data_IF_891937820310
#
_entry.id   IF_891937820310
#
_cell.length_a   1.000
_cell.length_b   1.000
_cell.length_c   1.000
_cell.angle_alpha   90.00
_cell.angle_beta   90.00
_cell.angle_gamma   90.00
#
_symmetry.space_group_name_H-M   'P 1'
#
loop_
_entity.id
_entity.type
_entity.pdbx_description
1 polymer ?
#
# COMPACT_ATOMS: atom_id res chain seq x y z
N UNK A 1 12.02 23.59 -16.75
CA UNK A 1 11.67 22.71 -17.38
C UNK A 1 10.80 22.73 -18.34
N UNK A 2 10.20 22.53 -19.58
CA UNK A 2 9.09 22.47 -20.16
C UNK A 2 8.25 22.04 -20.73
N UNK A 3 7.37 21.23 -19.78
CA UNK A 3 5.99 20.61 -19.85
C UNK A 3 4.88 21.52 -19.65
N UNK A 4 3.90 21.39 -20.38
CA UNK A 4 2.62 21.76 -20.19
C UNK A 4 1.97 21.57 -18.75
N UNK A 5 1.53 22.97 -18.34
CA UNK A 5 0.69 22.52 -17.10
C UNK A 5 -0.98 22.47 -17.25
N UNK A 6 -1.77 21.27 -17.01
CA UNK A 6 -2.61 21.04 -17.66
C UNK A 6 -3.96 21.55 -15.93
N UNK A 7 -4.53 22.00 -16.52
CA UNK A 7 -6.07 22.39 -15.30
C UNK A 7 -6.34 20.94 -14.62
N UNK A 8 -7.01 20.62 -13.47
CA UNK A 8 -7.61 19.68 -12.88
C UNK A 8 -8.58 20.05 -12.43
N UNK A 9 -9.99 18.93 -12.54
CA UNK A 9 -10.95 19.44 -12.15
C UNK A 9 -11.72 18.40 -10.87
N UNK A 10 -11.96 19.03 -9.72
CA UNK A 10 -12.91 18.04 -9.16
C UNK A 10 -13.94 17.52 -9.22
N UNK A 11 -14.16 16.26 -9.09
CA UNK A 11 -15.02 15.45 -9.19
C UNK A 11 -16.09 15.57 -8.07
N UNK A 12 -15.25 15.08 -6.94
CA UNK A 12 -16.12 14.41 -5.66
C UNK A 12 -15.28 14.83 -4.92
N UNK A 13 -15.86 14.83 -3.64
CA UNK A 13 -15.32 15.24 -2.24
C UNK A 13 -16.11 14.96 -0.76
N UNK A 14 -15.33 13.66 -0.26
CA UNK A 14 -15.96 13.66 1.14
C UNK A 14 -15.21 13.90 2.43
N UNK A 15 -15.87 13.72 3.59
CA UNK A 15 -15.57 13.64 4.52
C UNK A 15 -14.98 12.22 5.18
N UNK A 16 -13.43 12.30 5.91
CA UNK A 16 -12.80 11.01 6.72
C UNK A 16 -12.00 10.93 7.03
N UNK A 17 -12.55 11.12 8.20
CA UNK A 17 -11.38 11.62 9.56
C UNK A 17 -10.46 10.73 9.52
N UNK A 18 -8.84 11.12 10.12
CA UNK A 18 -8.06 10.45 10.13
C UNK A 18 -7.39 9.69 8.79
N UNK A 19 -7.93 10.74 7.59
CA UNK A 19 -7.07 10.74 6.26
C UNK A 19 -5.57 11.31 6.54
N UNK A 20 -5.51 11.86 7.30
CA UNK A 20 -3.79 12.42 7.18
C UNK A 20 -2.95 11.80 7.36
N UNK A 21 -3.30 11.16 8.73
CA UNK A 21 -2.25 10.12 9.09
C UNK A 21 -2.35 8.75 8.45
N UNK A 22 -3.58 8.45 7.87
CA UNK A 22 -3.64 7.18 6.95
C UNK A 22 -2.83 7.05 5.64
N UNK A 23 -2.79 8.15 4.97
CA UNK A 23 -2.01 7.84 3.95
C UNK A 23 -0.45 7.64 4.39
N UNK A 24 -0.01 7.85 5.31
CA UNK A 24 1.52 7.66 5.71
C UNK A 24 1.41 6.53 6.50
N UNK A 25 0.76 5.86 6.59
CA UNK A 25 0.68 3.99 7.19
C UNK A 25 0.42 3.20 5.92
N UNK A 26 1.07 1.94 6.26
CA UNK A 26 1.55 1.24 5.67
C UNK A 26 0.04 -0.08 4.88
N UNK A 27 -1.22 0.72 5.50
CA UNK A 27 -2.49 0.15 5.24
C UNK A 27 -3.39 1.13 5.00
N UNK A 28 -2.93 2.44 5.35
CA UNK A 28 -3.76 3.59 4.77
C UNK A 28 -4.43 3.52 3.23
N UNK A 29 -4.15 2.81 2.51
CA UNK A 29 -4.47 3.16 0.72
C UNK A 29 -4.25 1.17 0.33
N UNK A 30 -5.12 0.36 0.33
CA UNK A 30 -4.88 -0.83 0.16
C UNK A 30 -5.51 -0.96 -1.42
N UNK A 31 -5.51 -2.36 -2.11
CA UNK A 31 -6.01 -2.71 -3.74
C UNK A 31 -5.97 -3.75 -2.97
N UNK A 32 -7.83 -4.14 -2.70
CA UNK A 32 -8.34 -5.39 -2.17
C UNK A 32 -9.57 -5.92 -3.30
N UNK A 33 -9.97 -6.88 -3.92
CA UNK A 33 -10.93 -7.17 -4.63
C UNK A 33 -10.74 -6.43 -5.74
N UNK A 34 -9.64 -6.27 -6.39
CA UNK A 34 -9.80 -5.49 -7.66
C UNK A 34 -10.52 -3.73 -7.10
N UNK A 35 -10.26 -3.35 -5.67
CA UNK A 35 -10.85 -1.91 -5.62
C UNK A 35 -9.99 -1.66 -4.35
N UNK A 36 -10.09 0.05 -4.83
CA UNK A 36 -8.80 0.58 -3.76
C UNK A 36 -9.28 1.19 -2.31
N UNK A 37 -9.50 1.16 -1.41
CA UNK A 37 -9.96 1.15 -0.56
C UNK A 37 -9.09 2.12 0.46
N UNK A 38 -9.35 3.01 1.48
CA UNK A 38 -8.78 3.87 2.51
C UNK A 38 -9.40 3.36 3.72
N UNK A 39 -8.40 3.04 4.82
CA UNK A 39 -8.27 2.63 5.81
C UNK A 39 -7.82 4.15 6.56
N UNK A 40 -8.77 4.42 7.67
CA UNK A 40 -8.41 5.38 8.83
C UNK A 40 -8.77 5.05 9.88
N UNK A 41 -7.66 5.51 10.94
CA UNK A 41 -7.94 5.21 12.36
C UNK A 41 -8.03 6.65 13.04
N UNK A 42 -9.65 6.71 13.54
CA UNK A 42 -9.40 8.33 14.33
C UNK A 42 -10.28 8.24 15.42
N UNK A 43 -10.22 8.69 16.46
CA UNK A 43 -10.87 8.52 17.87
C UNK A 43 -11.18 7.10 18.26
N UNK A 44 -10.74 5.88 18.33
CA UNK A 44 -10.46 4.76 18.71
C UNK A 44 -11.86 4.24 17.42
N UNK A 45 -12.08 4.26 16.17
CA UNK A 45 -12.59 4.05 15.37
C UNK A 45 -11.54 3.79 14.43
N UNK A 46 -11.66 3.14 13.96
CA UNK A 46 -11.46 2.39 12.05
C UNK A 46 -12.90 2.77 11.24
N UNK A 47 -12.11 3.33 10.45
CA UNK A 47 -12.94 3.20 9.03
C UNK A 47 -12.45 2.86 7.80
N UNK A 48 -13.26 1.91 7.07
CA UNK A 48 -13.04 1.39 6.12
C UNK A 48 -14.08 1.69 4.59
N UNK A 49 -13.39 2.77 3.74
CA UNK A 49 -13.79 3.54 2.86
C UNK A 49 -13.47 2.25 1.57
N UNK A 50 -14.78 1.81 0.05
CA UNK A 50 -14.03 1.30 -0.84
C UNK A 50 -14.73 2.76 -1.66
N UNK A 51 -13.37 2.57 -2.54
CA UNK A 51 -13.56 3.95 -3.63
C UNK A 51 -14.27 3.50 -4.59
N UNK A 52 -15.14 4.60 -4.96
CA UNK A 52 -16.59 4.09 -5.95
C UNK A 52 -15.93 4.29 -7.48
N UNK A 53 -16.48 3.01 -8.41
CA UNK A 53 -15.90 3.25 -9.46
C UNK A 53 -16.61 4.21 -10.10
N UNK A 54 -18.36 5.05 -10.21
CA UNK A 54 -18.58 6.04 -10.32
C UNK A 54 -17.61 7.25 -9.82
N UNK A 55 -16.84 7.98 -10.74
CA UNK A 55 -16.00 9.45 -10.70
C UNK A 55 -16.87 10.28 -9.90
N UNK A 56 -18.58 10.57 -9.78
CA UNK A 56 -18.96 11.49 -9.03
C UNK A 56 -18.88 11.61 -7.75
N UNK A 57 -18.36 9.94 -7.26
CA UNK A 57 -18.32 10.06 -5.52
C UNK A 57 -17.38 9.50 -5.29
N UNK A 58 -16.76 9.38 -4.01
CA UNK A 58 -15.41 9.40 -4.26
C UNK A 58 -15.81 7.86 -2.70
N UNK A 59 -16.16 7.26 -2.64
CA UNK A 59 -17.32 6.00 -1.96
C UNK A 59 -18.16 5.67 -2.07
N UNK A 60 -18.01 4.82 -2.06
CA UNK A 60 -19.64 3.59 -2.95
C UNK A 60 -20.13 3.11 -1.61
N UNK A 61 -19.23 2.65 -0.49
CA UNK A 61 -19.36 1.69 0.80
C UNK A 61 -18.79 1.96 1.72
N UNK A 62 -19.19 2.45 3.10
CA UNK A 62 -18.34 2.22 4.29
C UNK A 62 -18.24 1.62 5.55
N UNK A 63 -17.37 1.11 6.20
CA UNK A 63 -17.54 0.15 7.59
C UNK A 63 -16.70 0.82 8.26
N UNK A 64 -17.27 0.54 9.31
CA UNK A 64 -16.71 1.00 10.83
C UNK A 64 -16.89 0.02 11.81
N UNK A 65 -15.18 -0.18 12.52
CA UNK A 65 -15.24 -0.77 13.73
C UNK A 65 -14.46 -0.23 14.95
N UNK A 66 -14.84 -0.27 16.28
CA UNK A 66 -14.14 0.12 17.57
C UNK A 66 -13.19 -0.59 17.01
N UNK A 67 -12.07 0.31 17.35
CA UNK A 67 -10.46 0.32 17.27
C UNK A 67 -10.04 -0.69 18.42
N UNK A 68 -9.53 -2.52 18.23
CA UNK A 68 -9.55 -3.15 19.72
C UNK A 68 -8.05 -2.86 20.03
N UNK A 69 -7.52 -1.73 19.54
CA UNK A 69 -6.04 -1.32 19.78
C UNK A 69 -5.37 -0.21 19.68
N UNK A 70 -6.29 0.95 19.94
CA UNK A 70 -6.26 2.12 19.70
C UNK A 70 -4.70 2.81 19.98
N UNK A 71 -3.99 2.55 21.35
CA UNK A 71 -2.92 2.57 21.31
C UNK A 71 -1.42 2.37 20.94
N UNK A 72 -1.62 1.09 19.82
CA UNK A 72 -0.95 0.15 18.83
C UNK A 72 -0.45 0.71 17.82
N UNK A 73 0.42 1.81 17.33
CA UNK A 73 0.80 2.72 16.22
C UNK A 73 1.26 1.47 14.99
N UNK A 74 1.69 0.23 15.51
CA UNK A 74 1.99 -1.16 15.02
C UNK A 74 0.96 -1.79 14.38
N UNK A 75 -0.48 -1.68 14.63
CA UNK A 75 -1.37 -2.35 13.88
C UNK A 75 -1.29 -2.12 12.46
N UNK A 76 -1.81 -3.15 11.48
CA UNK A 76 -2.37 -3.39 10.54
C UNK A 76 -3.53 -4.33 9.88
N UNK A 77 -4.55 -2.99 8.90
CA UNK A 77 -6.07 -3.57 9.10
C UNK A 77 -5.90 -4.07 7.90
N UNK A 78 -6.60 -4.81 7.57
CA UNK A 78 -7.25 -5.20 6.05
C UNK A 78 -8.87 -6.05 6.19
N UNK A 79 -9.65 -5.59 4.95
CA UNK A 79 -11.13 -5.54 5.03
C UNK A 79 -10.76 -7.01 4.53
N UNK A 80 -11.72 -7.84 4.75
CA UNK A 80 -12.81 -9.04 3.81
C UNK A 80 -13.31 -9.21 2.91
N UNK A 81 -13.84 -9.82 2.62
CA UNK A 81 -14.60 -10.24 1.10
C UNK A 81 -16.40 -9.98 1.47
N UNK A 82 -16.20 -10.63 2.73
CA UNK A 82 -17.64 -10.96 3.45
C UNK A 82 -17.87 -9.87 4.69
N UNK A 83 -17.36 -8.76 4.20
CA UNK A 83 -17.55 -7.72 4.91
C UNK A 83 -16.93 -7.32 6.28
N UNK A 84 -15.92 -8.35 6.89
CA UNK A 84 -15.16 -8.31 8.19
C UNK A 84 -13.77 -7.60 8.23
N UNK A 85 -13.00 -7.42 9.40
CA UNK A 85 -12.21 -6.86 9.05
C UNK A 85 -10.97 -8.11 10.05
N UNK A 86 -9.62 -7.90 9.10
CA UNK A 86 -8.54 -8.81 9.53
C UNK A 86 -7.49 -7.34 10.33
N UNK A 87 -7.21 -7.73 11.66
CA UNK A 87 -6.27 -7.08 12.28
C UNK A 87 -5.03 -7.35 12.90
N UNK A 88 -4.12 -7.15 12.46
CA UNK A 88 -2.14 -7.77 12.39
C UNK A 88 -1.81 -6.70 13.67
N UNK A 89 -1.16 -7.71 14.73
CA UNK A 89 -0.59 -6.61 15.85
C UNK A 89 0.86 -7.32 15.94
N UNK A 90 1.44 -7.01 16.90
CA UNK A 90 2.79 -7.05 16.86
C UNK A 90 2.32 -8.77 18.45
N UNK A 91 1.55 -9.24 18.60
CA UNK A 91 1.10 -10.19 19.24
C UNK A 91 -0.14 -11.60 18.71
N UNK A 92 -1.17 -11.08 17.74
CA UNK A 92 -1.88 -11.74 17.06
C UNK A 92 -2.12 -11.10 15.82
N UNK A 93 -2.85 -12.20 14.78
CA UNK A 93 -3.58 -11.86 14.10
C UNK A 93 -5.16 -12.10 14.17
N UNK A 94 -6.09 -10.85 14.11
CA UNK A 94 -7.23 -11.28 14.55
C UNK A 94 -8.45 -11.04 13.49
N UNK A 95 -9.23 -11.76 13.18
CA UNK A 95 -10.67 -11.43 12.32
C UNK A 95 -11.78 -11.14 13.23
N UNK A 96 -12.11 -9.98 12.54
CA UNK A 96 -13.78 -9.10 13.26
C UNK A 96 -14.55 -9.41 12.11
N UNK A 97 -15.72 -10.15 12.37
CA UNK A 97 -17.17 -10.26 11.70
C UNK A 97 -17.49 -8.59 11.65
N UNK A 98 -18.78 -8.48 10.60
CA UNK A 98 -18.83 -7.39 10.10
C UNK A 98 -19.58 -6.40 11.33
N UNK A 99 -20.39 -6.95 12.49
CA UNK A 99 -20.42 -6.37 14.02
C UNK A 99 -19.65 -6.28 14.70
N UNK A 100 -18.56 -6.08 14.33
CA UNK A 100 -16.65 -6.33 15.35
C UNK A 100 -16.74 -7.26 16.76
N UNK A 101 -17.65 -8.38 16.45
CA UNK A 101 -17.49 -9.44 17.26
C UNK A 101 -16.14 -10.05 16.63
N UNK A 102 -15.39 -11.01 17.69
CA UNK A 102 -13.83 -11.67 17.41
C UNK A 102 -14.14 -13.02 16.43
N UNK A 103 -14.40 -13.61 15.31
CA UNK A 103 -14.35 -14.63 14.85
C UNK A 103 -13.40 -15.90 15.47
N UNK A 104 -12.24 -15.15 15.17
CA UNK A 104 -10.79 -15.72 15.58
C UNK A 104 -9.71 -15.06 15.85
N UNK A 105 -8.74 -15.62 16.88
CA UNK A 105 -7.78 -14.76 17.37
C UNK A 105 -6.39 -15.30 17.18
N UNK A 106 -5.11 -15.53 16.36
CA UNK A 106 -4.31 -16.38 16.30
C UNK A 106 -2.96 -16.13 16.41
N UNK A 107 -2.50 -16.37 18.00
CA UNK A 107 -1.27 -15.51 18.57
C UNK A 107 0.14 -16.22 18.11
N UNK A 108 0.65 -15.56 17.74
CA UNK A 108 2.37 -15.30 17.66
C UNK A 108 3.13 -14.52 18.25
N UNK A 109 3.89 -14.95 18.40
CA UNK A 109 5.06 -14.10 19.34
C UNK A 109 5.53 -13.11 18.88
N UNK A 110 5.83 -11.60 20.11
CA UNK A 110 6.39 -10.91 19.51
C UNK A 110 7.96 -10.47 18.98
N UNK A 111 8.15 -9.48 17.95
CA UNK A 111 9.29 -9.03 17.23
C UNK A 111 10.08 -8.56 18.69
N UNK A 112 10.66 -8.92 19.82
CA UNK A 112 11.68 -8.68 20.90
C UNK A 112 12.66 -7.70 20.48
N UNK A 113 12.99 -7.98 20.04
CA UNK A 113 14.63 -7.13 19.34
C UNK A 113 14.06 -5.99 18.22
N UNK A 114 13.15 -5.64 17.54
CA UNK A 114 12.63 -4.91 16.77
C UNK A 114 11.41 -4.01 17.14
N UNK A 115 11.38 -3.12 17.63
CA UNK A 115 10.38 -2.09 18.40
C UNK A 115 9.74 -1.52 16.84
N UNK A 116 10.34 -1.46 15.50
CA UNK A 116 9.75 -0.81 14.44
C UNK A 116 9.26 -1.59 13.55
N UNK A 117 9.21 -3.38 13.89
CA UNK A 117 8.82 -4.28 13.34
C UNK A 117 7.12 -4.23 13.30
N UNK A 118 6.45 -4.53 12.42
CA UNK A 118 5.23 -4.54 12.13
C UNK A 118 4.37 -5.75 10.84
N UNK A 119 3.29 -6.55 11.48
CA UNK A 119 2.95 -7.45 10.57
C UNK A 119 1.87 -6.94 10.24
N UNK A 120 1.97 -7.86 8.29
CA UNK A 120 0.81 -7.57 7.87
C UNK A 120 -0.20 -8.55 7.54
N UNK A 121 -1.28 -8.38 6.93
CA UNK A 121 -2.05 -9.36 6.02
C UNK A 121 -2.97 -9.11 5.54
N UNK A 122 -3.44 -10.02 4.40
CA UNK A 122 -4.53 -9.91 3.52
C UNK A 122 -5.12 -11.42 3.29
N UNK A 123 -6.82 -11.18 2.76
CA UNK A 123 -7.11 -12.51 2.43
C UNK A 123 -6.40 -13.06 0.86
N UNK A 124 -6.23 -14.26 0.72
CA UNK A 124 -5.76 -14.60 -0.80
C UNK A 124 -7.19 -14.04 -1.44
N UNK A 125 -6.65 -13.95 -3.03
CA UNK A 125 -7.96 -13.73 -4.19
C UNK A 125 -8.97 -14.88 -3.98
N UNK A 126 -8.74 -15.95 -4.14
CA UNK A 126 -9.44 -16.90 -4.05
C UNK A 126 -10.59 -16.63 -2.80
N UNK A 127 -10.37 -15.69 -1.66
CA UNK A 127 -11.05 -15.86 -0.53
C UNK A 127 -11.13 -17.16 0.43
N UNK A 128 -9.93 -17.90 0.55
CA UNK A 128 -10.03 -18.77 1.09
C UNK A 128 -9.04 -19.14 2.63
N UNK A 129 -7.75 -18.35 2.30
CA UNK A 129 -6.70 -18.23 3.14
C UNK A 129 -7.15 -16.74 3.80
N UNK A 130 -6.53 -16.34 4.71
CA UNK A 130 -5.51 -15.34 5.60
C UNK A 130 -3.83 -15.16 5.69
N UNK A 131 -3.04 -14.52 4.05
CA UNK A 131 -1.54 -14.44 4.62
C UNK A 131 -1.47 -13.33 5.39
N UNK A 132 -0.49 -13.81 6.34
CA UNK A 132 -0.20 -12.94 7.72
C UNK A 132 1.40 -13.01 7.63
N UNK A 133 2.13 -11.87 7.76
CA UNK A 133 3.66 -11.60 8.04
C UNK A 133 3.90 -12.08 9.77
N UNK A 134 4.52 -12.66 10.19
CA UNK A 134 4.91 -12.67 12.42
C UNK A 134 6.42 -13.18 12.35
N UNK A 135 6.84 -12.38 13.16
CA UNK A 135 7.48 -12.71 13.87
C UNK A 135 8.09 -14.53 13.47
N UNK A 136 9.23 -14.55 13.05
CA UNK A 136 10.00 -16.27 12.99
C UNK A 136 10.34 -16.77 14.25
N UNK A 137 10.56 -17.83 14.22
CA UNK A 137 11.17 -19.01 15.30
C UNK A 137 12.44 -18.21 15.91
N UNK A 138 12.53 -18.54 16.89
CA UNK A 138 14.01 -18.41 17.12
C UNK A 138 14.46 -19.91 17.23
N UNK A 139 16.28 -19.64 16.63
CA UNK A 139 17.09 -20.80 16.62
C UNK A 139 17.27 -20.67 18.55
N UNK A 140 17.94 -22.10 18.44
CA UNK A 140 18.67 -22.26 20.00
C UNK A 140 19.52 -21.58 20.45
N UNK A 141 20.37 -20.52 19.27
CA UNK A 141 21.11 -19.98 19.85
C UNK A 141 20.74 -18.42 20.08
N UNK A 142 19.12 -18.20 19.98
CA UNK A 142 18.47 -17.20 20.25
C UNK A 142 18.58 -16.18 18.80
N UNK A 143 18.82 -16.43 17.87
CA UNK A 143 18.58 -15.51 16.44
C UNK A 143 17.79 -16.46 15.84
N UNK A 144 16.68 -14.98 15.26
CA UNK A 144 15.70 -15.23 14.21
C UNK A 144 16.12 -16.07 12.92
N UNK A 145 15.34 -17.25 12.72
CA UNK A 145 15.84 -17.71 10.84
C UNK A 145 15.02 -16.05 9.68
N UNK A 146 14.77 -15.82 10.45
CA UNK A 146 13.82 -14.92 9.34
C UNK A 146 12.34 -14.36 10.57
N UNK A 147 11.86 -13.47 9.67
CA UNK A 147 10.26 -13.56 10.05
C UNK A 147 9.26 -14.83 9.16
N UNK A 148 8.07 -15.09 9.54
CA UNK A 148 7.40 -16.06 8.55
C UNK A 148 6.49 -15.44 7.72
N UNK A 149 5.67 -15.68 6.47
CA UNK A 149 4.67 -15.28 6.08
C UNK A 149 3.07 -16.84 6.35
N UNK A 150 2.41 -16.64 7.08
CA UNK A 150 1.20 -17.91 7.39
C UNK A 150 0.49 -17.83 6.18
N UNK A 151 -0.32 -18.66 5.78
CA UNK A 151 -1.98 -18.90 5.13
C UNK A 151 -2.81 -19.51 6.82
N UNK A 152 -3.36 -18.59 7.01
CA UNK A 152 -4.41 -19.42 7.99
C UNK A 152 -5.63 -19.52 7.39
N UNK A 153 -6.31 -20.73 7.50
CA UNK A 153 -7.95 -20.97 6.92
C UNK A 153 -8.67 -19.62 7.51
N UNK A 154 -9.36 -18.77 6.47
CA UNK A 154 -9.52 -17.79 6.59
C UNK A 154 -11.44 -18.08 7.62
N UNK A 155 -11.82 -19.13 7.53
CA UNK A 155 -12.92 -18.84 8.53
C UNK A 155 -12.38 -19.72 10.01
N UNK A 156 -11.83 -20.41 10.19
CA UNK A 156 -11.48 -20.83 11.62
C UNK A 156 -10.09 -20.47 12.34
N UNK A 157 -8.88 -19.95 11.29
CA UNK A 157 -7.73 -19.53 11.61
C UNK A 157 -6.92 -20.57 12.23
N UNK A 158 -7.08 -21.67 11.54
CA UNK A 158 -5.71 -22.64 11.54
C UNK A 158 -4.84 -22.76 10.71
N UNK A 159 -3.59 -23.62 10.88
CA UNK A 159 -2.70 -22.84 10.32
C UNK A 159 -2.48 -24.27 9.08
N UNK A 160 -2.74 -23.96 7.59
CA UNK A 160 -2.35 -24.15 6.53
C UNK A 160 -1.66 -24.58 6.13
N UNK A 161 -0.44 -23.10 6.14
CA UNK A 161 1.00 -23.07 5.28
C UNK A 161 1.58 -22.13 5.95
N UNK A 162 3.13 -22.17 5.99
CA UNK A 162 4.16 -21.44 6.30
C UNK A 162 5.46 -21.42 5.83
N UNK A 163 5.61 -20.24 5.54
CA UNK A 163 7.04 -20.32 4.79
C UNK A 163 8.15 -19.21 5.36
N UNK A 164 9.14 -19.25 5.65
CA UNK A 164 10.20 -18.41 6.41
C UNK A 164 10.78 -17.66 5.81
N UNK A 165 10.49 -16.34 5.64
CA UNK A 165 10.93 -15.02 4.43
C UNK A 165 12.47 -14.74 4.73
N UNK A 166 12.90 -14.16 3.34
CA UNK A 166 14.23 -13.88 3.35
C UNK A 166 14.56 -12.09 4.46
N UNK A 167 13.43 -11.98 4.58
CA UNK A 167 13.53 -10.84 5.84
C UNK A 167 13.75 -11.29 7.00
N UNK A 168 14.12 -9.69 7.93
CA UNK A 168 13.54 -9.84 9.63
C UNK A 168 13.49 -8.73 9.96
N UNK A 169 12.78 -9.06 11.22
CA UNK A 169 11.97 -7.88 11.93
C UNK A 169 11.70 -6.19 11.14
N UNK A 170 11.17 -7.07 9.97
CA UNK A 170 10.11 -5.69 8.85
C UNK A 170 9.15 -5.60 9.14
N UNK A 171 9.25 -4.04 8.77
CA UNK A 171 7.95 -3.49 8.97
C UNK A 171 6.64 -4.61 7.38
N UNK A 172 5.70 -4.79 7.12
CA UNK A 172 5.14 -5.62 5.91
C UNK A 172 3.80 -4.78 6.15
N UNK A 173 3.64 -4.42 4.25
CA UNK A 173 2.71 -4.27 3.55
C UNK A 173 2.19 -5.17 2.65
N UNK A 174 0.86 -5.47 2.21
CA UNK A 174 0.14 -6.31 1.35
C UNK A 174 -0.67 -5.56 0.26
N UNK A 175 -0.21 -5.87 -0.82
CA UNK A 175 -1.55 -5.44 -1.97
C UNK A 175 -1.70 -6.55 -3.07
N UNK A 176 -2.76 -6.56 -3.25
CA UNK A 176 -3.42 -7.66 -4.23
C UNK A 176 -3.18 -6.72 -5.83
N UNK A 177 -3.08 -7.55 -6.79
CA UNK A 177 -3.44 -6.64 -8.39
C UNK A 177 -4.69 -6.41 -8.25
N UNK A 178 -4.79 -5.08 -9.85
CA UNK A 178 -6.17 -4.91 -10.33
C UNK A 178 -6.56 -6.17 -11.29
N UNK A 179 -6.07 -6.88 -11.50
CA UNK A 179 -6.12 -8.20 -12.05
C UNK A 179 -6.60 -9.23 -11.49
N UNK A 180 -6.98 -9.32 -10.43
CA UNK A 180 -7.50 -10.30 -9.42
C UNK A 180 -6.66 -11.58 -9.99
N UNK A 181 -5.31 -11.73 -10.34
CA UNK A 181 -4.27 -13.07 -10.04
C UNK A 181 -4.19 -13.29 -8.82
N UNK A 182 -3.82 -14.75 -8.89
CA UNK A 182 -3.43 -15.48 -7.76
C UNK A 182 -2.44 -15.12 -6.70
N UNK A 183 -1.13 -14.16 -6.65
CA UNK A 183 -0.60 -13.67 -6.31
C UNK A 183 -0.78 -12.37 -5.63
N UNK A 184 0.22 -12.62 -4.57
CA UNK A 184 -0.27 -11.12 -4.19
C UNK A 184 1.05 -10.52 -3.45
N UNK A 185 1.32 -9.06 -3.81
CA UNK A 185 2.73 -8.21 -3.54
C UNK A 185 2.95 -8.49 -2.32
N UNK A 186 3.60 -8.69 -1.24
CA UNK A 186 4.19 -8.37 -0.17
C UNK A 186 5.49 -7.56 -0.21
N UNK A 187 5.87 -6.16 0.55
CA UNK A 187 6.74 -5.56 0.97
C UNK A 187 7.42 -5.93 2.25
N UNK A 188 8.44 -5.92 2.48
CA UNK A 188 8.80 -6.08 3.59
C UNK A 188 9.95 -5.49 3.33
N UNK A 189 10.02 -3.77 4.62
CA UNK A 189 10.69 -2.71 4.88
C UNK A 189 11.81 -3.22 6.23
N UNK A 190 12.77 -3.08 6.13
CA UNK A 190 14.05 -3.61 6.90
C UNK A 190 14.25 -2.12 7.43
N UNK A 191 14.25 -0.85 7.26
CA UNK A 191 15.08 0.08 7.82
C UNK A 191 16.43 0.59 6.97
N UNK A 192 17.68 0.01 7.51
CA UNK A 192 18.37 0.52 6.96
C UNK A 192 19.09 -0.39 5.52
N UNK A 193 18.32 -1.94 6.49
CA UNK A 193 18.85 -3.27 5.46
C UNK A 193 17.74 -3.22 4.16
N UNK A 194 17.83 -2.36 4.13
CA UNK A 194 16.67 -2.13 2.96
C UNK A 194 15.42 -2.97 2.18
N UNK A 195 15.01 -3.02 1.15
CA UNK A 195 13.25 -3.92 1.70
C UNK A 195 13.29 -4.63 0.24
N UNK A 196 12.53 -6.06 0.90
CA UNK A 196 12.31 -7.11 -0.15
C UNK A 196 10.80 -6.92 -0.62
N UNK A 197 10.69 -7.15 -1.84
CA UNK A 197 9.11 -7.01 -2.63
C UNK A 197 9.14 -8.54 -2.88
N UNK A 198 8.12 -9.34 -2.58
CA UNK A 198 7.81 -11.03 -3.11
C UNK A 198 6.48 -10.79 -4.00
N UNK A 199 6.22 -11.83 -4.24
CA UNK A 199 5.45 -12.58 -4.75
C UNK A 199 4.85 -13.67 -3.71
N UNK A 200 3.56 -13.55 -3.57
CA UNK A 200 3.00 -14.81 -2.51
C UNK A 200 1.65 -15.32 -3.30
N UNK A 201 1.88 -16.39 -3.24
CA UNK A 201 0.86 -17.51 -3.94
C UNK A 201 0.28 -18.63 -2.94
N UNK A 202 -0.92 -18.79 -2.41
CA UNK A 202 -1.46 -19.74 -1.46
C UNK A 202 -1.74 -21.22 -2.47
N UNK A 203 -0.84 -21.92 -2.42
CA UNK A 203 -1.02 -23.01 -3.26
C UNK A 203 -2.08 -24.17 -2.16
N UNK A 204 -2.49 -25.16 -3.61
CA UNK A 204 -2.32 -26.56 -2.43
C UNK A 204 -1.36 -27.19 -1.95
N UNK A 205 -0.50 -26.87 -2.21
CA UNK A 205 0.99 -27.75 -1.49
C UNK A 205 1.92 -26.77 -0.67
N UNK A 206 1.18 -25.27 -0.45
CA UNK A 206 1.71 -24.30 0.47
C UNK A 206 1.88 -23.22 0.47
N UNK A 207 2.58 -22.53 0.60
CA UNK A 207 3.59 -21.51 0.34
C UNK A 207 3.93 -21.32 -0.59
N UNK A 208 4.06 -20.49 -1.88
CA UNK A 208 4.84 -20.48 -2.72
C UNK A 208 5.28 -18.92 -2.82
N UNK A 209 6.53 -18.23 -2.88
CA UNK A 209 6.91 -17.40 -2.33
C UNK A 209 8.14 -16.95 -3.58
N UNK A 210 7.96 -15.85 -3.74
CA UNK A 210 9.70 -15.06 -4.74
C UNK A 210 9.65 -14.15 -5.21
N UNK A 211 10.84 -13.82 -5.22
CA UNK A 211 10.80 -12.53 -5.60
C UNK A 211 10.30 -11.70 -6.81
N UNK A 212 9.63 -10.43 -6.15
CA UNK A 212 8.66 -9.70 -7.00
C UNK A 212 9.94 -8.64 -7.83
N UNK A 213 10.39 -8.73 -9.05
CA UNK A 213 10.86 -8.20 -10.08
C UNK A 213 12.85 -7.87 -9.16
N UNK A 214 13.50 -6.74 -9.15
CA UNK A 214 14.71 -6.22 -9.27
C UNK A 214 14.48 -5.59 -8.53
N UNK A 215 13.79 -5.17 -7.80
CA UNK A 215 13.71 -3.68 -6.92
C UNK A 215 14.46 -3.62 -5.61
N UNK A 216 15.39 -2.89 -5.20
CA UNK A 216 15.81 -2.94 -3.88
C UNK A 216 15.08 -2.22 -2.92
N UNK A 217 13.76 -1.37 -3.30
CA UNK A 217 13.05 -0.35 -3.15
C UNK A 217 11.58 -1.03 -3.01
N UNK A 218 10.54 -0.15 -2.24
CA UNK A 218 9.23 -0.93 -2.41
C UNK A 218 8.31 -0.67 -3.48
N UNK A 219 7.57 -1.18 -3.99
CA UNK A 219 6.48 -1.38 -4.92
C UNK A 219 5.50 -0.54 -4.36
N UNK A 220 5.32 0.76 -4.76
CA UNK A 220 4.42 2.08 -4.50
C UNK A 220 2.91 1.97 -5.70
N UNK A 221 3.22 1.62 -6.73
CA UNK A 221 2.19 1.49 -7.68
C UNK A 221 1.67 0.57 -8.33
N UNK A 222 0.96 0.01 -9.16
CA UNK A 222 0.24 -1.34 -9.25
C UNK A 222 -0.31 -0.99 -10.74
N UNK A 223 0.22 -1.42 -11.74
CA UNK A 223 -1.08 -1.27 -12.86
C UNK A 223 -1.36 -2.41 -13.42
N UNK A 224 -2.41 -2.46 -14.22
CA UNK A 224 -3.38 -3.27 -14.90
C UNK A 224 -2.46 -4.85 -15.53
N UNK A 225 -1.66 -4.42 -16.04
CA UNK A 225 -0.91 -5.96 -16.15
C UNK A 225 0.15 -6.21 -15.83
N UNK A 226 0.36 -5.98 -14.35
CA UNK A 226 1.47 -6.76 -13.55
C UNK A 226 2.94 -6.26 -13.72
N UNK A 227 2.45 -4.53 -14.22
CA UNK A 227 3.69 -3.44 -14.35
C UNK A 227 3.46 -2.72 -12.57
N UNK A 228 4.95 -2.87 -12.34
CA UNK A 228 5.27 -2.26 -10.97
C UNK A 228 5.83 -0.76 -11.20
N UNK A 229 5.75 0.48 -10.18
CA UNK A 229 6.38 1.21 -9.96
C UNK A 229 6.59 1.39 -8.79
N UNK A 230 8.00 1.38 -8.31
CA UNK A 230 9.01 1.36 -7.32
C UNK A 230 9.49 3.07 -6.88
N UNK A 231 9.47 3.58 -6.18
CA UNK A 231 10.00 5.06 -5.64
C UNK A 231 11.37 4.80 -4.26
N UNK A 232 12.43 5.28 -4.77
CA UNK A 232 13.75 5.66 -3.77
C UNK A 232 13.10 5.82 -2.34
N UNK A 233 13.61 5.48 -1.29
CA UNK A 233 13.17 6.18 0.20
C UNK A 233 13.51 7.48 -0.05
N UNK A 234 14.90 7.90 -0.60
CA UNK A 234 15.64 9.06 -0.63
C UNK A 234 14.52 10.35 -1.38
N UNK A 235 13.62 9.55 -2.18
CA UNK A 235 13.08 10.36 -3.53
C UNK A 235 14.20 10.56 -4.53
N UNK A 236 15.40 9.90 -4.62
CA UNK A 236 16.45 10.36 -5.92
C UNK A 236 15.90 9.96 -7.02
N UNK A 237 15.10 9.03 -7.39
CA UNK A 237 14.59 7.92 -8.61
C UNK A 237 13.16 7.76 -8.04
N UNK A 238 12.50 6.85 -9.51
CA UNK A 238 11.41 6.41 -9.90
C UNK A 238 11.95 5.01 -10.74
N UNK A 239 11.34 3.88 -11.00
CA UNK A 239 11.72 2.75 -11.61
C UNK A 239 10.27 2.33 -11.88
N UNK A 240 10.21 2.21 -13.08
CA UNK A 240 9.31 1.14 -13.61
C UNK A 240 9.58 -0.63 -14.25
N UNK A 241 8.99 -1.32 -13.37
CA UNK A 241 9.65 -2.72 -13.99
C UNK A 241 8.40 -3.60 -14.46
N UNK A 242 8.71 -4.12 -15.42
CA UNK A 242 7.43 -5.13 -15.77
C UNK A 242 8.21 -6.70 -16.57
N UNK A 243 7.76 -8.08 -16.01
CA UNK A 243 8.33 -8.68 -16.44
C UNK A 243 8.76 -9.14 -17.77
N UNK A 244 10.09 -9.52 -18.09
CA UNK A 244 10.46 -10.22 -19.06
C UNK A 244 11.05 -8.77 -20.29
N UNK A 245 10.55 -7.24 -19.44
CA UNK A 245 11.08 -6.20 -19.78
C UNK A 245 12.26 -5.54 -19.24
N UNK A 246 13.27 -4.72 -19.73
CA UNK A 246 13.78 -3.70 -19.15
C UNK A 246 13.41 -2.91 -18.04
N UNK A 247 14.00 -2.98 -16.53
CA UNK A 247 13.50 -1.71 -15.82
C UNK A 247 14.10 -0.55 -16.79
N UNK A 248 13.27 0.71 -16.42
CA UNK A 248 13.00 2.27 -17.24
C UNK A 248 13.30 2.88 -15.87
N UNK A 249 14.28 3.63 -15.04
CA UNK A 249 14.07 4.59 -14.01
C UNK A 249 14.79 6.07 -15.02
N UNK A 250 14.30 6.78 -14.18
CA UNK A 250 14.79 8.25 -13.92
C UNK A 250 15.38 8.86 -12.62
N UNK A 251 16.13 9.79 -12.63
CA UNK A 251 16.73 10.11 -11.84
C UNK A 251 15.98 11.51 -11.67
N UNK A 252 15.71 12.13 -9.95
CA UNK A 252 14.89 13.23 -9.57
C UNK A 252 15.89 14.49 -10.35
N UNK A 253 17.16 14.38 -10.63
CA UNK A 253 18.52 15.58 -10.63
C UNK A 253 18.46 15.35 -12.61
N UNK A 254 17.74 14.54 -12.88
CA UNK A 254 17.64 14.80 -15.06
C UNK A 254 16.09 15.20 -15.15
N UNK A 255 15.06 14.79 -14.40
CA UNK A 255 13.61 15.69 -14.89
C UNK A 255 13.47 16.47 -13.56
N UNK A 256 13.71 17.13 -12.72
CA UNK A 256 13.25 18.20 -11.62
C UNK A 256 14.16 19.08 -11.59
N UNK A 257 13.86 20.42 -10.72
CA UNK A 257 14.67 20.93 -10.87
C UNK A 257 15.96 20.83 -9.84
N UNK A 258 16.25 21.66 -9.56
CA UNK A 258 18.20 21.42 -8.90
C UNK A 258 17.47 21.61 -7.26
N UNK A 259 17.91 20.14 -6.74
CA UNK A 259 17.53 19.90 -5.19
C UNK A 259 15.80 19.30 -5.19
N UNK A 260 15.34 19.44 -6.29
CA UNK A 260 14.08 18.66 -5.59
C UNK A 260 14.20 17.19 -6.17
N UNK A 261 13.21 16.51 -5.10
CA UNK A 261 13.13 15.03 -5.28
C UNK A 261 11.65 14.02 -5.15
N UNK A 262 11.47 12.98 -5.68
CA UNK A 262 9.91 12.44 -5.63
C UNK A 262 9.45 12.73 -4.20
N UNK A 263 8.44 12.79 -3.85
CA UNK A 263 8.12 12.82 -2.62
C UNK A 263 6.76 11.92 -2.24
N UNK A 264 6.04 11.56 -1.06
CA UNK A 264 4.51 11.03 -1.03
C UNK A 264 4.50 9.64 -1.34
N UNK A 265 5.54 8.86 -1.48
CA UNK A 265 5.55 7.43 -1.74
C UNK A 265 4.32 6.73 -2.15
N UNK A 266 3.46 7.69 -2.97
CA UNK A 266 2.43 7.17 -3.85
C UNK A 266 2.40 6.91 -5.61
N UNK A 267 3.47 6.77 -6.00
CA UNK A 267 3.39 6.79 -7.38
C UNK A 267 2.52 5.99 -7.96
N UNK A 268 1.97 6.19 -8.99
CA UNK A 268 0.56 5.12 -9.34
C UNK A 268 0.64 5.61 -10.97
N UNK A 269 -0.82 4.50 -11.37
CA UNK A 269 -1.17 4.48 -12.61
C UNK A 269 -2.77 5.57 -12.40
N UNK A 270 -2.34 6.88 -13.14
CA UNK A 270 -3.64 7.50 -13.75
C UNK A 270 -4.05 6.78 -14.58
N UNK A 271 -3.80 6.03 -15.39
CA UNK A 271 -4.31 5.09 -16.44
C UNK A 271 -3.02 4.45 -17.10
N UNK A 272 -3.72 4.06 -18.35
CA UNK A 272 -2.42 2.79 -18.89
C UNK A 272 -1.28 3.08 -19.67
N UNK A 273 -1.31 4.78 -19.96
CA UNK A 273 -0.79 5.67 -20.49
C UNK A 273 0.04 6.60 -19.21
N UNK A 274 -0.64 6.90 -18.79
CA UNK A 274 0.09 7.56 -17.00
C UNK A 274 0.24 7.67 -15.53
N UNK A 275 1.44 8.12 -15.34
CA UNK A 275 1.99 7.60 -13.67
C UNK A 275 1.95 9.26 -13.46
N UNK A 276 1.06 9.23 -12.25
CA UNK A 276 1.25 10.09 -10.93
C UNK A 276 2.46 10.51 -10.33
N UNK A 277 3.41 11.19 -10.09
CA UNK A 277 4.10 11.66 -9.23
C UNK A 277 4.10 12.71 -8.47
N UNK A 278 4.54 12.50 -7.08
CA UNK A 278 4.64 14.14 -6.25
C UNK A 278 6.27 14.70 -5.86
N UNK A 279 6.67 15.72 -6.66
CA UNK A 279 7.88 16.22 -5.86
C UNK A 279 7.47 17.79 -4.89
N UNK A 280 8.97 17.31 -4.83
CA UNK A 280 8.94 19.03 -3.38
C UNK A 280 10.50 19.27 -3.62
N UNK A 281 11.18 20.37 -2.51
CA UNK A 281 11.86 20.89 -2.26
C UNK A 281 13.04 19.77 -1.40
N UNK A 282 12.27 18.57 -0.68
CA UNK A 282 12.56 17.76 0.23
C UNK A 282 11.85 16.74 0.71
N UNK A 283 12.62 15.43 0.86
CA UNK A 283 11.08 14.20 0.98
C UNK A 283 10.47 14.34 2.28
N UNK A 284 10.45 15.17 2.84
CA UNK A 284 9.44 15.63 3.96
C UNK A 284 8.65 16.96 3.79
N UNK A 285 8.92 17.45 2.44
CA UNK A 285 8.05 18.61 2.52
C UNK A 285 6.80 18.23 2.88
N UNK A 286 5.43 19.48 2.76
CA UNK A 286 4.16 19.58 3.30
C UNK A 286 3.43 20.04 2.07
N UNK A 287 3.95 20.39 1.25
CA UNK A 287 2.83 20.61 0.07
C UNK A 287 4.24 20.26 -1.10
N UNK A 288 3.34 19.94 -2.02
CA UNK A 288 3.98 18.91 -3.51
C UNK A 288 3.51 19.91 -4.89
N UNK A 289 4.50 19.60 -6.11
CA UNK A 289 4.19 19.76 -7.46
C UNK A 289 3.53 18.07 -7.72
N UNK A 290 2.33 18.15 -8.51
CA UNK A 290 2.19 16.80 -8.96
C UNK A 290 2.12 16.64 -10.56
N UNK A 291 3.37 15.79 -10.73
CA UNK A 291 3.66 15.54 -12.16
C UNK A 291 2.57 13.87 -12.89
N UNK A 292 2.73 14.21 -14.01
CA UNK A 292 2.13 12.84 -15.15
C UNK A 292 3.60 12.82 -15.67
N UNK A 293 3.71 11.78 -15.45
CA UNK A 293 4.74 10.90 -15.80
C UNK A 293 4.30 9.93 -17.14
N UNK A 294 4.63 9.73 -18.51
CA UNK A 294 5.00 9.10 -19.90
C UNK A 294 4.46 7.42 -19.01
N UNK A 295 3.89 6.90 -18.83
CA UNK A 295 4.08 5.12 -18.50
C UNK A 295 4.51 4.43 -18.93
N UNK A 296 5.15 4.42 -20.52
CA UNK A 296 6.50 3.69 -20.48
C UNK A 296 8.01 4.35 -20.44
N UNK A 297 8.09 5.24 -20.96
CA UNK A 297 9.38 6.10 -20.62
C UNK A 297 9.49 7.01 -19.60
N UNK A 298 8.39 6.63 -18.26
CA UNK A 298 8.43 7.59 -17.10
C UNK A 298 9.17 9.18 -17.12
N UNK A 299 9.14 9.74 -18.09
CA UNK A 299 9.45 11.16 -18.52
C UNK A 299 8.21 11.79 -17.92
N UNK A 300 8.44 13.60 -17.81
CA UNK A 300 7.48 14.46 -17.27
C UNK A 300 6.52 14.55 -18.64
N UNK A 301 5.50 14.41 -18.88
CA UNK A 301 4.60 14.75 -19.79
C UNK A 301 3.83 15.94 -19.32
N UNK A 302 3.06 15.95 -17.95
CA UNK A 302 2.63 17.76 -17.78
C UNK A 302 2.98 17.48 -16.26
N UNK A 303 2.62 19.26 -15.66
CA UNK A 303 2.42 19.58 -14.62
C UNK A 303 0.77 20.10 -14.16
N UNK A 304 0.27 18.84 -13.02
CA UNK A 304 -1.23 19.28 -12.49
C UNK A 304 -1.34 20.83 -12.43
N UNK A 305 -1.75 21.33 -12.52
CA UNK A 305 -2.41 23.06 -12.16
C UNK A 305 -3.85 22.63 -11.28
N UNK A 306 -3.62 23.05 -10.30
CA UNK A 306 -4.56 22.58 -8.80
C UNK A 306 -5.14 24.23 -8.49
N UNK A 307 -6.41 24.87 -8.08
CA UNK A 307 -7.07 26.05 -7.59
C UNK A 307 -6.30 26.11 -6.47
N UNK A 308 -5.65 25.64 -5.48
CA UNK A 308 -5.10 25.73 -4.18
C UNK A 308 -3.79 24.38 -4.78
N UNK A 309 -2.56 25.15 -4.01
CA UNK A 309 -1.69 24.15 -3.88
C UNK A 309 -1.71 22.60 -2.93
N UNK A 310 -1.46 21.51 -3.83
CA UNK A 310 -1.88 20.45 -3.31
C UNK A 310 -0.88 19.56 -2.21
N UNK A 311 -1.30 18.70 -1.19
CA UNK A 311 0.02 18.20 -0.14
C UNK A 311 0.56 16.96 -1.11
N UNK A 312 1.68 16.43 -0.29
CA UNK A 312 2.44 15.89 -0.75
C UNK A 312 1.97 14.46 -1.67
N UNK A 313 0.50 13.65 -1.18
CA UNK A 313 0.10 12.67 -1.22
C UNK A 313 -1.00 12.87 -2.44
N UNK A 314 -0.92 11.92 -2.98
CA UNK A 314 -1.98 11.71 -4.05
C UNK A 314 -2.14 10.08 -4.65
N UNK A 315 -3.35 9.71 -4.60
CA UNK A 315 -3.64 8.26 -4.72
C UNK A 315 -4.01 8.04 -6.27
N UNK A 316 -3.70 7.96 -7.48
CA UNK A 316 -4.05 7.30 -8.81
C UNK A 316 -4.75 6.25 -8.21
N UNK A 317 -5.98 6.13 -9.27
CA UNK A 317 -6.99 5.22 -9.63
C UNK A 317 -7.13 4.14 -10.54
N UNK A 318 -6.18 3.99 -11.56
CA UNK A 318 -6.10 3.69 -12.76
C UNK A 318 -7.21 3.97 -13.82
N UNK A 319 -8.58 4.63 -13.48
CA UNK A 319 -9.54 5.04 -14.20
C UNK A 319 -9.27 6.52 -14.75
N UNK A 320 -8.58 7.12 -14.78
CA UNK A 320 -8.22 8.27 -15.06
C UNK A 320 -8.25 9.75 -14.24
N UNK A 321 -8.51 8.84 -12.75
CA UNK A 321 -8.47 9.60 -11.84
C UNK A 321 -8.01 9.47 -10.99
N UNK A 322 -7.58 10.34 -9.60
CA UNK A 322 -6.79 10.23 -8.62
C UNK A 322 -7.43 10.80 -7.13
N UNK A 323 -6.99 10.37 -6.16
CA UNK A 323 -7.70 11.20 -4.87
C UNK A 323 -6.27 11.98 -4.23
N UNK A 324 -6.68 12.84 -3.79
CA UNK A 324 -5.92 13.73 -2.52
C UNK A 324 -6.55 14.03 -1.39
N UNK A 325 -6.04 14.55 -0.41
CA UNK A 325 -7.18 14.95 0.92
C UNK A 325 -6.71 16.56 1.03
N UNK A 326 -7.96 17.08 1.81
CA UNK A 326 -7.51 18.22 2.58
C UNK A 326 -7.73 18.64 4.11
N UNK A 327 -7.19 18.11 4.74
CA UNK A 327 -7.73 17.88 6.40
C UNK A 327 -8.19 17.10 6.45
N UNK A 328 -9.59 16.69 6.64
CA UNK A 328 -10.33 15.12 7.19
C UNK A 328 -11.13 14.56 5.83
N UNK A 329 -10.94 15.69 4.77
CA UNK A 329 -11.97 15.54 3.15
C UNK A 329 -10.65 14.61 2.12
N UNK A 330 -11.58 13.85 1.99
CA UNK A 330 -10.56 13.14 0.82
C UNK A 330 -11.57 13.77 -0.94
N UNK A 331 -10.53 14.45 -1.50
CA UNK A 331 -11.32 15.22 -3.23
C UNK A 331 -10.44 13.78 -4.19
N UNK A 332 -11.54 13.82 -4.80
CA UNK A 332 -10.84 13.19 -6.39
C UNK A 332 -11.17 13.80 -6.96
N UNK A 333 -10.35 13.95 -8.11
CA UNK A 333 -9.36 14.84 -8.94
C UNK A 333 -9.61 14.49 -10.65
N UNK A 334 -9.66 14.73 -11.84
CA UNK A 334 -9.34 14.61 -12.96
C UNK A 334 -8.54 15.77 -13.94
N UNK A 335 -8.09 14.87 -15.12
CA UNK A 335 -7.27 16.18 -16.04
C UNK A 335 -8.91 16.87 -16.98
N UNK A 336 -8.58 18.13 -17.20
CA UNK A 336 -9.26 18.81 -17.92
C UNK A 336 -9.28 18.24 -19.52
#
# INVERSE_FOLDING_TARGET
MNYPRVPVRLLAHESLPGITEALGTMDGWLLRDGAHRLVTRHEGTITVGKVDTDRSRVFSDRAVWTDPAPDDPTQYCSPLPDGGLAVSTRQAVTVHEPDGSVRWEHRHRDWRHSPEAAGACTHDPAGRALLATMAGPLGPDGLSAGDICRALDLATGEVLAEHVLPSLSATYAFQQFPDARPEVLLTASMGQDGTHCLLVTCTADGLDICAAGTAQEPYVGLGADGVLVSQDVGGGYVCRTQDGADDVIIEARNVLPDEWVFVGYTPGFVDSSRILVVTGEEQWAEEGTHLLLDAHTIEPVAELDYPQAPGVTAVPLGDGTWLTHDQETVQRWTTT
#
